data_IF_104014955784
#
_entry.id   IF_104014955784
#
_cell.length_a   1.000
_cell.length_b   1.000
_cell.length_c   1.000
_cell.angle_alpha   90.00
_cell.angle_beta   90.00
_cell.angle_gamma   90.00
#
_symmetry.space_group_name_H-M   'P 1'
#
loop_
_entity.id
_entity.type
_entity.pdbx_description
1 polymer ?
#
# COMPACT_ATOMS: atom_id res chain seq x y z
N UNK A 1 -36.22 35.69 2.87
CA UNK A 1 -35.89 35.28 3.70
C UNK A 1 -35.48 33.59 3.80
N UNK A 2 -34.91 32.84 4.19
CA UNK A 2 -35.12 31.04 3.34
C UNK A 2 -33.96 30.92 1.65
N UNK A 3 -32.88 31.40 1.90
CA UNK A 3 -32.10 31.02 0.57
C UNK A 3 -32.36 29.71 0.98
N UNK A 4 -33.04 28.86 0.61
CA UNK A 4 -33.17 27.40 -0.08
C UNK A 4 -32.62 26.25 1.16
N UNK A 5 -34.14 26.14 1.44
CA UNK A 5 -33.74 24.37 2.15
C UNK A 5 -33.24 23.35 1.34
N UNK A 6 -33.76 23.46 0.53
CA UNK A 6 -33.30 22.25 -1.00
C UNK A 6 -31.43 22.59 -1.38
N UNK A 7 -30.87 23.61 -1.07
CA UNK A 7 -29.24 23.96 -0.77
C UNK A 7 -28.75 23.35 0.15
N UNK A 8 -29.35 23.53 1.32
CA UNK A 8 -28.80 22.60 2.25
C UNK A 8 -29.15 21.26 2.67
N UNK A 9 -30.16 20.74 1.76
CA UNK A 9 -30.32 19.13 1.78
C UNK A 9 -29.66 18.67 0.84
N UNK A 10 -29.12 19.41 -0.48
CA UNK A 10 -28.57 19.45 -1.58
C UNK A 10 -26.67 19.27 -0.59
N UNK A 11 -26.24 20.09 0.28
CA UNK A 11 -24.99 20.42 1.21
C UNK A 11 -24.81 19.18 1.71
N UNK A 12 -26.00 19.06 2.30
CA UNK A 12 -26.00 17.87 3.35
C UNK A 12 -25.48 16.20 2.37
N UNK A 13 -26.35 15.80 1.34
CA UNK A 13 -25.90 14.90 0.59
C UNK A 13 -24.66 14.74 -0.14
N UNK A 14 -24.26 15.93 -0.82
CA UNK A 14 -22.78 16.19 -1.17
C UNK A 14 -21.64 15.52 0.22
N UNK A 15 -22.46 16.03 1.30
CA UNK A 15 -21.22 15.43 1.98
C UNK A 15 -21.48 14.33 2.43
N UNK A 16 -22.45 13.76 2.76
CA UNK A 16 -22.14 12.10 2.93
C UNK A 16 -21.65 11.49 1.77
N UNK A 17 -22.06 11.73 0.25
CA UNK A 17 -21.42 10.92 -0.83
C UNK A 17 -20.13 11.07 -0.87
N UNK A 18 -19.35 12.20 -0.41
CA UNK A 18 -17.83 12.58 -0.50
C UNK A 18 -17.00 12.05 0.79
N UNK A 19 -17.93 11.79 2.68
CA UNK A 19 -17.45 10.77 3.52
C UNK A 19 -17.38 9.39 2.83
N UNK A 20 -18.65 8.78 2.51
CA UNK A 20 -18.57 7.59 1.95
C UNK A 20 -17.51 6.86 1.32
N UNK A 21 -17.55 8.03 -0.09
CA UNK A 21 -16.11 7.55 -1.03
C UNK A 21 -15.05 8.22 -0.22
N UNK A 22 -14.69 8.62 0.88
CA UNK A 22 -13.53 8.55 1.40
C UNK A 22 -13.25 7.62 2.45
N UNK A 23 -13.70 7.03 3.09
CA UNK A 23 -14.18 5.99 4.10
C UNK A 23 -13.66 4.42 2.27
N UNK A 24 -14.59 4.60 1.19
CA UNK A 24 -13.93 3.21 0.22
C UNK A 24 -12.79 3.12 0.04
N UNK A 25 -12.16 4.83 -0.17
CA UNK A 25 -10.93 4.49 -0.54
C UNK A 25 -9.55 4.24 0.55
N UNK A 26 -10.30 4.96 1.96
CA UNK A 26 -8.96 4.46 3.31
C UNK A 26 -9.79 3.01 3.14
N UNK A 27 -10.38 2.26 2.94
CA UNK A 27 -10.70 0.65 3.10
C UNK A 27 -9.64 -0.07 2.05
N UNK A 28 -10.30 0.49 0.81
CA UNK A 28 -9.29 -0.24 -0.13
C UNK A 28 -7.77 -0.18 -0.29
N UNK A 29 -7.24 1.21 0.33
CA UNK A 29 -5.87 1.60 0.59
C UNK A 29 -5.51 0.21 1.85
N UNK A 30 -5.83 0.40 2.96
CA UNK A 30 -5.78 -0.22 3.61
C UNK A 30 -5.76 -2.27 2.95
N UNK A 31 -6.69 -2.56 2.71
CA UNK A 31 -6.61 -3.38 1.85
C UNK A 31 -5.71 -3.99 1.16
N UNK A 32 -4.73 -2.89 0.06
CA UNK A 32 -3.77 -3.16 -0.76
C UNK A 32 -2.89 -3.29 0.26
N UNK A 33 -2.54 -2.89 0.92
CA UNK A 33 -1.27 -2.45 2.07
C UNK A 33 -1.31 -3.97 2.69
N UNK A 34 -2.50 -4.46 3.22
CA UNK A 34 -2.77 -5.71 3.94
C UNK A 34 -2.12 -7.08 3.15
N UNK A 35 -2.58 -7.18 1.77
CA UNK A 35 -2.36 -8.28 1.17
C UNK A 35 -0.77 -7.67 0.63
N UNK A 36 -0.39 -6.49 0.03
CA UNK A 36 1.41 -6.87 0.08
C UNK A 36 1.56 -7.33 1.08
N UNK A 37 1.37 -6.79 2.20
CA UNK A 37 2.24 -6.83 3.49
C UNK A 37 2.38 -9.09 3.77
N UNK A 38 1.05 -9.26 3.17
CA UNK A 38 0.83 -10.71 3.73
C UNK A 38 1.64 -11.62 2.47
N UNK A 39 1.82 -10.69 1.15
CA UNK A 39 2.23 -11.76 -0.15
C UNK A 39 3.99 -12.02 0.15
N UNK A 40 4.57 -10.31 0.72
CA UNK A 40 5.78 -10.27 1.25
C UNK A 40 6.01 -11.34 2.01
N UNK A 41 5.23 -11.63 3.32
CA UNK A 41 5.83 -12.38 4.18
C UNK A 41 5.49 -13.69 3.73
N UNK A 42 4.61 -14.20 3.04
CA UNK A 42 4.52 -15.29 2.45
C UNK A 42 5.79 -15.62 1.62
N UNK A 43 6.85 -15.30 0.75
CA UNK A 43 7.61 -14.98 -0.16
C UNK A 43 8.62 -14.87 0.69
N UNK A 44 9.25 -14.41 1.73
CA UNK A 44 10.21 -14.13 2.74
C UNK A 44 10.64 -15.60 3.44
N UNK A 45 9.05 -16.21 3.79
CA UNK A 45 9.05 -17.30 4.59
C UNK A 45 9.52 -18.58 3.23
N UNK A 46 9.28 -18.41 1.90
CA UNK A 46 9.35 -19.07 1.10
C UNK A 46 11.11 -19.39 0.51
N UNK A 47 11.37 -18.24 0.46
CA UNK A 47 12.64 -17.70 0.11
C UNK A 47 14.10 -18.40 1.15
N UNK A 48 13.09 -18.21 2.47
CA UNK A 48 14.13 -18.70 3.34
C UNK A 48 13.97 -20.13 3.85
N UNK A 49 13.45 -20.76 3.42
CA UNK A 49 13.02 -22.33 3.74
C UNK A 49 13.56 -22.71 1.90
N UNK A 50 13.78 -22.14 1.20
CA UNK A 50 14.37 -22.73 -0.04
C UNK A 50 15.84 -22.26 0.04
N UNK A 51 16.67 -21.49 0.85
CA UNK A 51 18.17 -20.96 1.12
C UNK A 51 18.09 -22.04 2.41
N UNK A 52 17.68 -22.24 3.67
CA UNK A 52 17.62 -23.33 4.20
C UNK A 52 18.34 -24.78 3.95
N UNK A 53 17.41 -25.24 2.74
CA UNK A 53 17.65 -26.40 1.89
C UNK A 53 18.69 -25.98 1.85
N UNK A 54 19.05 -25.52 0.34
CA UNK A 54 20.18 -25.63 -0.08
C UNK A 54 21.36 -25.25 0.59
N UNK A 55 21.31 -24.72 1.95
CA UNK A 55 22.83 -24.36 2.98
C UNK A 55 22.75 -25.87 3.40
N UNK A 56 21.81 -26.84 3.76
CA UNK A 56 22.08 -28.05 4.35
C UNK A 56 22.58 -29.17 3.43
N UNK A 57 22.46 -28.94 1.62
CA UNK A 57 23.34 -29.53 0.50
C UNK A 57 24.42 -29.08 0.78
N UNK A 58 25.13 -28.04 0.53
CA UNK A 58 26.47 -27.95 0.74
C UNK A 58 27.44 -28.70 1.04
N UNK A 59 29.04 -28.93 0.49
CA UNK A 59 29.72 -29.14 1.27
C UNK A 59 31.23 -28.59 1.65
N UNK A 60 31.12 -26.87 1.51
CA UNK A 60 31.85 -26.39 1.21
C UNK A 60 31.42 -25.09 1.71
N UNK A 61 32.44 -24.00 2.52
CA UNK A 61 32.50 -23.10 3.10
C UNK A 61 31.92 -22.05 1.67
N UNK A 62 32.66 -22.05 1.25
CA UNK A 62 32.39 -21.10 -0.06
C UNK A 62 31.50 -20.96 -0.53
N UNK A 63 30.69 -22.09 -1.06
CA UNK A 63 29.50 -22.32 -1.39
C UNK A 63 28.13 -22.24 -0.66
N UNK A 64 28.11 -22.13 0.60
CA UNK A 64 27.29 -21.64 2.08
C UNK A 64 27.49 -20.19 1.81
N UNK A 65 28.78 -19.47 1.44
CA UNK A 65 28.72 -17.96 1.42
C UNK A 65 28.20 -17.49 0.85
N UNK A 66 28.29 -17.76 -0.83
CA UNK A 66 27.97 -17.63 -1.80
C UNK A 66 26.42 -17.39 -1.98
N UNK A 67 25.71 -18.91 -1.82
CA UNK A 67 24.41 -19.00 -1.21
C UNK A 67 23.81 -17.83 -0.15
N UNK A 68 24.67 -17.91 0.97
CA UNK A 68 23.99 -16.61 2.19
C UNK A 68 23.79 -15.24 1.29
N UNK A 69 25.11 -14.75 0.49
CA UNK A 69 25.19 -13.49 -0.06
C UNK A 69 24.07 -13.35 -1.13
N UNK A 70 23.76 -14.46 -2.11
CA UNK A 70 22.24 -14.65 -3.05
C UNK A 70 21.67 -13.92 -1.76
N UNK A 71 20.88 -14.54 -1.02
CA UNK A 71 19.97 -14.41 -0.39
C UNK A 71 19.94 -13.23 0.51
N UNK A 72 21.13 -12.91 0.95
CA UNK A 72 21.02 -11.50 1.09
C UNK A 72 20.75 -10.33 0.14
N UNK A 73 21.04 -10.33 -1.06
CA UNK A 73 21.14 -9.33 -1.68
C UNK A 73 19.80 -9.85 -2.69
N UNK A 74 19.16 -10.76 -2.99
CA UNK A 74 17.74 -10.48 -3.25
C UNK A 74 16.85 -10.05 -2.33
N UNK A 75 16.99 -10.78 -1.08
CA UNK A 75 16.41 -10.31 0.17
C UNK A 75 15.84 -9.03 0.61
N UNK A 76 17.45 -7.75 0.11
CA UNK A 76 17.23 -6.08 0.35
C UNK A 76 17.09 -5.92 -0.94
N UNK A 77 16.79 -6.80 -2.16
CA UNK A 77 16.06 -6.05 -3.57
C UNK A 77 14.87 -6.22 -3.13
N UNK A 78 13.70 -7.29 -2.87
CA UNK A 78 12.85 -7.63 -2.45
C UNK A 78 11.83 -6.80 -1.42
N UNK A 79 13.11 -6.39 -0.19
CA UNK A 79 12.88 -5.32 0.37
C UNK A 79 12.49 -3.77 0.18
N UNK A 80 13.15 -3.42 -0.93
CA UNK A 80 13.16 -2.41 -1.39
C UNK A 80 12.24 -1.40 -1.95
N UNK A 81 11.75 -3.18 -2.76
CA UNK A 81 10.62 -3.33 -4.23
C UNK A 81 9.29 -2.91 -3.39
N UNK A 82 9.45 -3.55 -1.93
CA UNK A 82 7.89 -3.80 -1.18
C UNK A 82 8.09 -2.67 -0.52
N UNK A 83 8.83 -1.81 0.05
CA UNK A 83 8.98 -0.55 0.62
C UNK A 83 8.54 0.72 -0.45
N UNK A 84 8.86 0.17 -1.79
CA UNK A 84 8.12 1.45 -2.49
C UNK A 84 6.82 1.56 -3.33
N UNK A 85 6.62 0.10 -2.97
CA UNK A 85 5.00 -0.27 -3.40
C UNK A 85 4.30 0.32 -2.66
N UNK A 86 3.98 0.13 -0.92
CA UNK A 86 3.63 0.91 -0.02
C UNK A 86 3.82 2.47 0.12
N UNK A 87 4.92 3.13 -0.39
CA UNK A 87 4.89 4.76 -0.11
C UNK A 87 4.29 4.98 -1.53
N UNK A 88 3.86 3.68 -2.67
CA UNK A 88 3.27 4.55 -3.75
C UNK A 88 1.57 4.34 -3.68
N UNK A 89 1.43 3.47 -2.54
CA UNK A 89 0.14 3.33 -1.62
C UNK A 89 -0.48 4.01 -1.20
N UNK A 90 0.53 4.67 -0.27
CA UNK A 90 0.34 5.48 0.50
C UNK A 90 0.11 7.10 0.40
N UNK A 91 0.80 7.27 -1.12
CA UNK A 91 0.79 8.09 -2.27
C UNK A 91 -0.21 8.83 -2.66
N UNK A 92 -1.08 7.61 -2.68
CA UNK A 92 -2.05 7.26 -3.79
C UNK A 92 -3.68 7.89 -2.84
N UNK A 93 -3.05 6.64 -1.63
CA UNK A 93 -4.27 7.49 -0.89
C UNK A 93 -4.18 8.51 -0.51
N UNK A 94 -3.00 9.72 -0.11
CA UNK A 94 -3.24 11.07 -0.08
C UNK A 94 -3.82 11.59 -0.86
N UNK A 95 -3.32 11.41 -2.11
CA UNK A 95 -3.66 12.30 -3.46
C UNK A 95 -5.62 11.72 -3.55
N UNK A 96 -5.93 10.97 -3.31
CA UNK A 96 -7.37 10.51 -3.14
C UNK A 96 -7.96 11.59 -2.10
N UNK A 97 -7.54 12.07 -0.92
CA UNK A 97 -7.68 12.00 0.28
C UNK A 97 -8.07 13.35 0.05
N UNK A 98 -7.25 14.07 -0.84
CA UNK A 98 -6.83 15.99 -1.13
C UNK A 98 -8.13 16.07 -2.12
N UNK A 99 -8.61 15.41 -3.18
CA UNK A 99 -8.75 15.62 -4.37
C UNK A 99 -10.72 16.43 -3.46
N UNK A 100 -11.19 16.22 -2.67
CA UNK A 100 -12.79 16.97 -2.60
C UNK A 100 -11.90 18.47 -2.03
N UNK A 101 -11.08 18.98 -1.75
CA UNK A 101 -10.57 20.04 -1.26
C UNK A 101 -10.38 20.72 -2.64
N UNK A 102 -9.69 20.09 -3.74
CA UNK A 102 -8.99 20.36 -4.64
C UNK A 102 -10.78 21.06 -5.62
N UNK A 103 -11.42 20.38 -5.75
CA UNK A 103 -13.05 20.14 -6.07
C UNK A 103 -14.13 21.90 -5.29
N UNK A 104 -13.74 21.33 -4.24
CA UNK A 104 -14.31 23.01 -3.07
C UNK A 104 -13.40 23.77 -3.66
N UNK A 105 -12.45 24.20 -3.98
CA UNK A 105 -11.43 25.53 -4.22
C UNK A 105 -11.73 25.90 -5.87
N UNK A 106 -11.74 24.73 -6.70
CA UNK A 106 -12.25 24.81 -8.07
C UNK A 106 -14.20 25.71 -8.01
N UNK A 107 -15.24 24.90 -7.31
CA UNK A 107 -16.30 25.70 -6.29
C UNK A 107 -16.38 27.18 -6.54
N UNK A 108 -15.07 27.49 -5.48
CA UNK A 108 -15.11 28.62 -4.81
C UNK A 108 -14.22 29.79 -5.87
N UNK A 109 -14.14 29.44 -7.16
CA UNK A 109 -14.07 30.39 -8.45
C UNK A 109 -14.83 30.62 -9.29
#
# INVERSE_FOLDING_TARGET
>A
MVKNFEDLQQVGKENVETAMKSAETLSKGAQAIAVEVADYSKKAFEDGTATLEKLFGVKSLEKAIELQSEYAKSSYEGFVAKATKIGELYTDLAKESYKPFEAMLAKAK
#
